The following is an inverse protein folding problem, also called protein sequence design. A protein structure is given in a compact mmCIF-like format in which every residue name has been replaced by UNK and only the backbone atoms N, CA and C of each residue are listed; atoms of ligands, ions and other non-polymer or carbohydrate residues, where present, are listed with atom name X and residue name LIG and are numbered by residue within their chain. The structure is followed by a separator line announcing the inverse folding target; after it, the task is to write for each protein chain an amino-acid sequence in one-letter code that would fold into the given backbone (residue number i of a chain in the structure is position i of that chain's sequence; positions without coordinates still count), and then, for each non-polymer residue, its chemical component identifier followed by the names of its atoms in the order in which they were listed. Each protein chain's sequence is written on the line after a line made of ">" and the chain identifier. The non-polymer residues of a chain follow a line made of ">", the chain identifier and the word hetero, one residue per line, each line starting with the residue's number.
data_IF_419759938195
#
_entry.id   IF_419759938195
#
_cell.length_a   1.000
_cell.length_b   1.000
_cell.length_c   1.000
_cell.angle_alpha   90.00
_cell.angle_beta   90.00
_cell.angle_gamma   90.00
#
_symmetry.space_group_name_H-M   'P 1'
#
loop_
_entity.id
_entity.type
_entity.pdbx_description
1 polymer ?
#
# COMPACT_ATOMS: atom_id res chain seq x y z
N UNK A 1 0.75 -20.96 26.96
CA UNK A 1 -0.68 -20.52 27.22
C UNK A 1 -0.42 -19.35 27.97
N UNK A 2 -0.83 -18.08 27.00
CA UNK A 2 -0.49 -16.50 27.39
C UNK A 2 -1.68 -16.14 27.71
N UNK A 3 -1.89 -15.81 28.57
CA UNK A 3 -3.26 -15.01 30.03
C UNK A 3 -3.89 -14.02 28.87
N UNK A 4 -4.79 -13.10 28.44
CA UNK A 4 -4.92 -11.99 27.89
C UNK A 4 -4.78 -10.89 29.22
N UNK A 5 -3.32 -10.20 28.62
CA UNK A 5 -3.20 -9.10 29.46
C UNK A 5 -4.25 -8.09 30.71
N UNK A 6 -5.20 -7.97 29.58
CA UNK A 6 -6.83 -7.18 30.08
C UNK A 6 -7.80 -8.34 31.34
N UNK A 7 -7.92 -8.85 30.79
CA UNK A 7 -8.55 -9.91 32.13
C UNK A 7 -7.78 -11.67 32.56
N UNK A 8 -6.74 -11.60 32.10
CA UNK A 8 -6.13 -12.83 32.79
C UNK A 8 -6.81 -14.30 31.87
N UNK A 9 -7.64 -14.30 31.52
CA UNK A 9 -8.16 -14.75 30.54
C UNK A 9 -7.24 -16.01 29.78
N UNK A 10 -7.06 -17.33 29.53
CA UNK A 10 -6.35 -18.14 28.88
C UNK A 10 -6.81 -17.81 27.26
N UNK A 11 -6.32 -17.09 26.24
CA UNK A 11 -6.24 -17.29 24.92
C UNK A 11 -6.08 -18.44 24.47
N UNK A 12 -6.73 -18.77 23.40
CA UNK A 12 -6.40 -19.84 22.41
C UNK A 12 -5.65 -19.41 21.55
N UNK A 13 -4.98 -20.26 20.57
CA UNK A 13 -3.88 -19.63 19.51
C UNK A 13 -4.61 -19.54 18.19
N UNK A 14 -6.35 -19.83 18.45
CA UNK A 14 -6.61 -19.29 17.04
C UNK A 14 -7.58 -17.70 17.62
N UNK A 15 -7.16 -17.29 18.49
CA UNK A 15 -8.05 -16.53 18.91
C UNK A 15 -8.24 -14.78 18.41
N UNK A 16 -9.08 -14.63 17.68
CA UNK A 16 -8.70 -12.83 16.80
C UNK A 16 -9.32 -12.05 17.67
N UNK A 17 -9.86 -12.25 18.64
CA UNK A 17 -10.12 -11.45 19.84
C UNK A 17 -10.48 -12.63 21.36
N UNK A 18 -10.10 -11.83 22.82
CA UNK A 18 -10.47 -12.89 23.72
C UNK A 18 -12.13 -13.01 24.04
N UNK A 19 -12.20 -14.09 24.59
CA UNK A 19 -13.52 -14.32 24.75
C UNK A 19 -14.27 -13.74 25.61
N UNK A 20 -13.48 -13.76 26.51
CA UNK A 20 -13.97 -12.90 28.04
C UNK A 20 -14.30 -11.65 28.16
N UNK A 21 -13.15 -10.74 27.24
CA UNK A 21 -13.26 -9.01 27.79
C UNK A 21 -13.24 -8.11 26.53
N UNK A 22 -13.24 -9.37 24.84
CA UNK A 22 -13.47 -8.85 23.44
C UNK A 22 -12.21 -7.62 23.10
N UNK A 23 -11.21 -7.81 24.05
CA UNK A 23 -10.09 -7.49 23.10
C UNK A 23 -9.43 -8.24 22.01
N UNK A 24 -8.95 -7.03 21.02
CA UNK A 24 -8.40 -7.38 19.87
C UNK A 24 -6.95 -8.08 20.01
N UNK A 25 -6.47 -8.86 19.31
CA UNK A 25 -5.47 -9.67 19.38
C UNK A 25 -3.97 -8.16 18.33
N UNK A 26 -4.89 -7.56 17.91
CA UNK A 26 -4.47 -5.75 18.18
C UNK A 26 -3.75 -5.50 19.40
N UNK A 27 -4.52 -5.14 20.00
CA UNK A 27 -4.09 -4.76 21.42
C UNK A 27 -2.88 -5.26 22.23
N UNK A 28 -2.84 -6.90 21.62
CA UNK A 28 -1.53 -6.99 21.90
C UNK A 28 -0.45 -6.70 21.64
N UNK A 29 0.21 -6.06 20.09
CA UNK A 29 0.79 -5.56 19.62
C UNK A 29 0.97 -3.99 20.70
N UNK A 30 -0.18 -3.07 21.16
CA UNK A 30 0.30 -2.23 21.78
C UNK A 30 1.16 -2.08 23.26
N UNK A 31 0.50 -4.13 23.62
CA UNK A 31 1.04 -4.70 25.22
C UNK A 31 2.86 -4.98 25.17
N UNK A 32 3.27 -4.72 24.37
CA UNK A 32 4.65 -5.45 23.51
C UNK A 32 5.50 -4.28 22.97
N UNK A 33 5.73 -2.77 23.22
CA UNK A 33 6.52 -2.15 22.29
C UNK A 33 8.08 -2.76 21.44
N UNK A 34 8.65 -3.88 22.19
CA UNK A 34 9.53 -4.30 22.21
C UNK A 34 9.72 -5.36 20.66
N UNK A 35 8.05 -5.87 21.00
CA UNK A 35 7.90 -7.12 19.38
C UNK A 35 7.36 -5.85 18.50
N UNK A 36 6.85 -4.77 19.03
CA UNK A 36 6.25 -3.81 17.45
C UNK A 36 7.53 -3.12 16.77
N UNK A 37 9.01 -2.64 17.86
CA UNK A 37 10.17 -2.86 17.25
C UNK A 37 10.87 -3.35 16.76
N UNK A 38 10.89 -5.05 17.00
CA UNK A 38 11.48 -5.97 15.98
C UNK A 38 10.57 -6.26 14.15
N UNK A 39 9.18 -6.17 15.28
CA UNK A 39 8.29 -6.25 13.51
C UNK A 39 8.90 -5.36 12.65
N UNK A 40 8.84 -4.16 13.03
CA UNK A 40 9.03 -2.81 12.32
C UNK A 40 10.63 -3.27 11.79
N UNK A 41 11.54 -3.09 12.65
CA UNK A 41 12.62 -3.49 12.03
C UNK A 41 12.93 -4.48 10.87
N UNK A 42 12.54 -5.72 10.82
CA UNK A 42 12.26 -6.79 10.58
C UNK A 42 11.35 -6.82 8.80
N UNK A 43 10.55 -5.93 8.98
CA UNK A 43 9.81 -4.79 7.80
C UNK A 43 10.67 -4.24 7.07
N UNK A 44 11.38 -3.23 8.10
CA UNK A 44 12.11 -2.31 7.33
C UNK A 44 13.48 -2.86 6.44
N UNK A 45 13.95 -4.51 6.82
CA UNK A 45 14.66 -5.14 6.17
C UNK A 45 14.03 -6.09 4.71
N UNK A 46 12.98 -5.81 5.11
CA UNK A 46 12.55 -6.54 3.70
C UNK A 46 11.84 -8.57 4.65
N UNK A 47 12.92 -8.40 5.64
CA UNK A 47 12.34 -9.85 6.19
C UNK A 47 10.80 -10.02 6.50
N UNK A 48 9.87 -10.26 5.53
CA UNK A 48 8.78 -10.40 6.18
C UNK A 48 7.97 -11.82 6.60
N UNK A 49 8.80 -13.04 5.99
CA UNK A 49 8.75 -14.15 6.64
C UNK A 49 9.25 -13.92 8.28
N UNK A 50 10.22 -13.46 8.46
CA UNK A 50 10.85 -13.42 9.89
C UNK A 50 9.61 -12.07 11.04
N UNK A 51 9.50 -11.82 10.25
CA UNK A 51 8.60 -10.93 10.63
C UNK A 51 7.20 -12.17 11.45
N UNK A 52 6.60 -12.39 10.19
CA UNK A 52 5.82 -13.49 10.48
C UNK A 52 6.02 -14.06 11.87
N UNK A 53 7.16 -15.01 11.86
CA UNK A 53 7.96 -16.17 12.55
C UNK A 53 7.43 -15.26 13.74
N UNK A 54 7.66 -14.37 13.93
CA UNK A 54 7.94 -14.01 15.41
C UNK A 54 6.93 -13.10 15.43
N UNK A 55 6.18 -13.03 15.25
CA UNK A 55 4.54 -12.56 15.67
C UNK A 55 3.64 -13.56 16.10
N UNK A 56 3.99 -15.08 15.20
CA UNK A 56 3.38 -16.03 15.78
C UNK A 56 4.05 -17.00 16.93
N UNK A 57 5.53 -16.62 17.37
CA UNK A 57 6.31 -17.56 18.34
C UNK A 57 5.89 -16.87 19.16
N UNK A 58 5.89 -15.04 19.27
CA UNK A 58 5.50 -14.25 20.38
C UNK A 58 4.01 -14.20 21.14
N UNK A 59 3.17 -14.87 20.00
CA UNK A 59 1.54 -14.64 20.34
C UNK A 59 1.15 -15.96 20.43
N UNK A 60 1.50 -17.11 19.43
CA UNK A 60 1.52 -18.78 19.76
C UNK A 60 -0.03 -18.65 18.90
N UNK A 61 0.17 -17.76 17.54
CA UNK A 61 -0.91 -17.52 16.55
C UNK A 61 -0.94 -18.43 15.46
N UNK A 62 -1.67 -18.78 14.83
CA UNK A 62 -2.02 -19.71 13.41
C UNK A 62 -1.11 -18.79 12.38
N UNK A 63 -0.47 -19.35 11.40
CA UNK A 63 0.16 -18.97 10.34
C UNK A 63 -0.47 -17.87 9.75
N UNK A 64 -1.54 -18.08 9.27
CA UNK A 64 -2.82 -16.87 8.55
C UNK A 64 -2.79 -15.35 9.61
N UNK A 65 -3.33 -16.16 10.43
CA UNK A 65 -3.26 -14.64 11.30
C UNK A 65 -1.69 -13.96 11.51
N UNK A 66 -1.39 -14.78 11.84
CA UNK A 66 -0.11 -13.77 12.05
C UNK A 66 0.71 -12.91 10.69
N UNK A 67 0.31 -13.63 9.28
CA UNK A 67 0.18 -12.75 8.15
C UNK A 67 -0.57 -11.67 8.17
N UNK A 68 -1.78 -11.68 8.46
CA UNK A 68 -2.73 -10.51 8.40
C UNK A 68 -2.72 -9.28 9.12
N UNK A 69 -2.00 -10.11 10.80
CA UNK A 69 -1.51 -9.18 11.45
C UNK A 69 0.02 -8.46 11.06
N UNK A 70 1.19 -8.87 10.50
CA UNK A 70 1.98 -8.23 9.91
C UNK A 70 1.60 -7.53 8.65
N UNK A 71 0.69 -7.79 8.17
CA UNK A 71 0.62 -7.26 6.89
C UNK A 71 -0.44 -5.77 7.32
N UNK A 72 -1.72 -5.83 8.35
CA UNK A 72 -2.22 -4.89 8.59
C UNK A 72 -0.62 -3.70 9.60
N UNK A 73 0.02 -4.32 10.61
CA UNK A 73 1.15 -3.68 10.56
C UNK A 73 2.35 -2.99 9.93
N UNK A 74 2.25 -3.71 8.61
CA UNK A 74 3.17 -3.22 7.64
C UNK A 74 2.11 -1.70 6.96
N UNK A 75 1.13 -1.96 6.60
CA UNK A 75 -0.05 -0.65 6.03
C UNK A 75 0.21 0.42 7.04
N UNK A 76 0.11 0.40 8.72
CA UNK A 76 -0.10 1.41 9.82
C UNK A 76 1.11 1.54 9.79
N UNK A 77 2.35 1.06 10.01
CA UNK A 77 3.61 1.06 10.16
C UNK A 77 4.36 2.34 8.94
N UNK A 78 4.73 1.83 7.80
CA UNK A 78 4.99 1.95 6.64
C UNK A 78 3.46 2.91 6.20
N UNK A 79 3.28 3.99 6.21
CA UNK A 79 2.28 4.74 5.68
C UNK A 79 2.75 4.80 4.29
N UNK A 80 1.41 3.75 3.88
CA UNK A 80 1.15 3.25 2.19
C UNK A 80 2.71 3.70 1.01
N UNK A 81 3.48 2.03 1.42
CA UNK A 81 4.26 1.46 0.73
C UNK A 81 4.17 0.32 0.35
N UNK A 82 3.84 0.20 -0.89
CA UNK A 82 3.84 -1.43 -1.13
C UNK A 82 4.64 -2.03 -0.95
N UNK A 83 4.45 -3.78 -0.70
CA UNK A 83 5.17 -4.66 -0.68
C UNK A 83 6.13 -4.50 -1.90
N UNK A 84 7.70 -4.67 -1.61
CA UNK A 84 8.96 -4.75 -2.96
C UNK A 84 9.40 -3.96 -2.94
N UNK A 85 9.90 -2.67 -2.14
CA UNK A 85 10.29 -1.49 -1.59
C UNK A 85 11.42 -2.44 -0.56
N UNK A 86 12.53 -3.32 -1.76
CA UNK A 86 13.96 -2.86 -1.00
C UNK A 86 14.58 -1.61 -0.78
N UNK A 87 15.28 -0.91 -0.24
CA UNK A 87 15.63 -0.10 0.12
C UNK A 87 16.15 0.48 -1.45
N UNK A 88 15.36 1.31 -2.45
CA UNK A 88 16.70 1.98 -3.56
C UNK A 88 17.44 2.15 -3.21
N UNK A 89 18.72 1.93 -3.57
CA UNK A 89 20.15 2.34 -3.66
C UNK A 89 19.91 4.25 -3.80
N UNK A 90 20.73 4.97 -2.87
CA UNK A 90 20.15 6.47 -3.24
C UNK A 90 20.51 6.75 -4.21
N UNK A 91 21.57 6.42 -4.72
CA UNK A 91 21.87 6.39 -6.49
C UNK A 91 20.72 6.21 -7.29
N UNK A 92 20.06 5.55 -7.34
CA UNK A 92 18.93 5.34 -8.03
C UNK A 92 17.76 5.71 -8.02
N UNK A 93 17.38 6.40 -6.86
CA UNK A 93 16.62 7.07 -6.73
C UNK A 93 17.14 8.36 -6.82
N UNK A 94 18.01 8.84 -6.67
CA UNK A 94 18.03 10.06 -7.50
C UNK A 94 18.50 10.42 -8.68
N UNK A 95 18.42 9.31 -9.47
CA UNK A 95 18.54 9.23 -10.72
C UNK A 95 17.38 9.06 -11.18
N UNK A 96 16.39 7.70 -10.74
CA UNK A 96 14.79 7.93 -10.88
C UNK A 96 14.53 9.57 -10.93
N UNK A 97 14.18 10.36 -9.55
CA UNK A 97 14.00 11.65 -9.29
C UNK A 97 14.30 12.76 -10.97
N UNK A 98 15.56 12.54 -11.28
CA UNK A 98 16.29 13.29 -12.62
C UNK A 98 15.77 13.01 -13.52
N UNK A 99 15.54 11.74 -13.39
CA UNK A 99 14.54 11.34 -15.17
C UNK A 99 12.86 11.87 -14.90
N UNK A 100 12.40 11.64 -14.03
CA UNK A 100 11.05 12.11 -13.71
C UNK A 100 10.88 13.51 -14.16
N UNK A 101 11.75 14.42 -13.29
CA UNK A 101 11.58 15.94 -13.02
C UNK A 101 11.87 16.14 -14.82
N UNK A 102 12.76 15.60 -15.22
CA UNK A 102 12.78 16.04 -17.03
C UNK A 102 11.58 15.24 -17.78
N UNK A 103 10.76 14.58 -17.56
CA UNK A 103 9.61 14.29 -18.15
C UNK A 103 10.08 12.69 -18.52
N UNK A 104 11.35 12.04 -18.63
CA UNK A 104 11.82 11.14 -19.33
C UNK A 104 11.24 9.54 -18.06
N UNK A 105 10.14 9.49 -18.00
CA UNK A 105 9.33 8.13 -17.45
C UNK A 105 9.71 7.08 -17.94
N UNK A 106 10.13 6.82 -19.12
CA UNK A 106 10.57 5.33 -19.72
C UNK A 106 11.65 5.11 -19.58
N UNK A 107 12.99 6.01 -19.65
CA UNK A 107 14.35 6.03 -18.89
C UNK A 107 13.92 6.06 -17.36
N UNK A 108 12.96 6.56 -16.32
CA UNK A 108 13.20 6.05 -15.12
C UNK A 108 12.71 4.33 -15.50
N UNK A 109 11.38 3.95 -16.08
CA UNK A 109 11.00 2.38 -15.72
C UNK A 109 12.37 1.43 -16.10
N UNK A 110 12.83 2.03 -17.16
CA UNK A 110 14.55 1.13 -17.68
C UNK A 110 15.37 1.09 -16.80
N UNK A 111 15.35 1.98 -16.26
CA UNK A 111 16.89 1.57 -15.09
C UNK A 111 16.12 1.34 -13.77
N UNK A 112 14.99 1.32 -13.52
CA UNK A 112 14.56 0.71 -12.51
C UNK A 112 14.68 -1.04 -12.60
N UNK A 113 14.34 -0.89 -14.01
CA UNK A 113 14.20 -2.66 -14.85
C UNK A 113 15.37 -3.13 -14.74
N UNK A 114 16.60 -2.22 -15.13
CA UNK A 114 17.43 -3.07 -15.33
C UNK A 114 18.31 -3.47 -14.11
N UNK A 115 18.40 -2.47 -13.02
CA UNK A 115 18.96 -2.82 -11.74
C UNK A 115 18.45 -3.40 -10.44
N UNK A 116 16.89 -3.35 -11.21
CA UNK A 116 16.02 -4.53 -10.13
C UNK A 116 16.00 -5.77 -10.58
N UNK A 117 15.97 -6.15 -11.94
CA UNK A 117 15.54 -7.04 -12.83
C UNK A 117 14.19 -7.64 -12.65
N UNK A 118 12.99 -6.90 -12.31
CA UNK A 118 11.80 -6.79 -12.36
C UNK A 118 10.78 -6.86 -13.54
N UNK A 119 9.56 -7.48 -14.03
CA UNK A 119 9.15 -7.25 -15.44
C UNK A 119 8.64 -6.14 -15.43
N UNK A 120 8.72 -5.52 -16.25
CA UNK A 120 8.37 -4.04 -17.29
C UNK A 120 7.20 -3.81 -16.28
N UNK A 121 5.87 -4.53 -16.46
CA UNK A 121 4.84 -3.91 -15.39
C UNK A 121 4.76 -3.72 -13.99
N UNK A 122 5.95 -4.76 -13.42
CA UNK A 122 6.50 -4.12 -12.28
C UNK A 122 7.05 -2.58 -12.06
N UNK A 123 7.90 -2.29 -13.03
CA UNK A 123 8.93 -1.27 -13.02
C UNK A 123 7.99 -0.02 -13.43
N UNK A 124 6.75 -0.48 -14.16
CA UNK A 124 6.27 0.73 -14.80
C UNK A 124 5.05 1.41 -13.34
N UNK A 125 4.37 0.26 -12.58
CA UNK A 125 3.62 0.73 -11.54
C UNK A 125 4.33 1.09 -10.63
N UNK A 126 5.89 0.58 -10.01
CA UNK A 126 6.55 1.17 -8.93
C UNK A 126 7.12 2.58 -9.79
N UNK A 127 7.50 3.30 -11.01
CA UNK A 127 8.00 4.16 -11.33
C UNK A 127 6.87 5.35 -11.15
N UNK A 128 5.59 4.64 -11.49
CA UNK A 128 3.96 5.49 -11.88
C UNK A 128 3.81 6.15 -9.96
N UNK A 129 3.97 5.14 -8.99
CA UNK A 129 3.40 5.37 -7.69
C UNK A 129 4.42 6.12 -7.38
N UNK A 130 5.96 5.99 -7.53
CA UNK A 130 6.95 6.88 -7.10
C UNK A 130 6.62 8.50 -7.33
N UNK A 131 6.48 8.95 -8.50
CA UNK A 131 6.28 9.72 -9.64
C UNK A 131 5.23 10.44 -8.75
N UNK A 132 4.16 10.09 -8.32
CA UNK A 132 2.61 9.91 -7.85
C UNK A 132 3.30 10.96 -6.93
N UNK A 133 4.22 10.39 -5.51
CA UNK A 133 4.03 10.32 -4.27
C UNK A 133 4.68 11.62 -4.57
N UNK A 134 5.72 12.18 -5.08
CA UNK A 134 6.51 13.26 -5.09
C UNK A 134 5.78 14.68 -5.55
N UNK A 135 4.59 14.19 -6.40
CA UNK A 135 3.46 15.18 -7.02
C UNK A 135 4.37 15.65 -8.51
N UNK A 136 4.86 14.77 -9.00
CA UNK A 136 5.82 14.98 -10.42
C UNK A 136 4.71 14.15 -11.18
N UNK A 137 3.50 15.01 -11.35
CA UNK A 137 2.69 15.11 -12.90
C UNK A 137 3.51 14.57 -14.08
N UNK A 138 4.03 13.30 -14.36
CA UNK A 138 4.54 13.15 -15.46
C UNK A 138 2.54 12.91 -16.30
N UNK A 139 2.48 13.78 -17.10
CA UNK A 139 1.12 13.47 -17.50
C UNK A 139 1.38 12.51 -18.73
N UNK A 140 1.07 10.99 -18.25
CA UNK A 140 0.66 10.08 -19.60
C UNK A 140 -0.26 10.47 -20.82
N UNK A 141 0.26 10.90 -21.45
CA UNK A 141 -0.36 10.56 -22.47
C UNK A 141 -1.61 9.32 -22.84
N UNK A 142 -1.92 9.26 -22.15
CA UNK A 142 -3.00 8.02 -22.35
C UNK A 142 -3.32 8.54 -23.56
N UNK A 143 -3.39 7.47 -24.58
CA UNK A 143 -4.04 7.18 -25.86
C UNK A 143 -5.49 6.81 -25.11
N UNK A 144 -6.33 7.09 -24.39
CA UNK A 144 -7.29 6.73 -23.45
C UNK A 144 -8.82 8.15 -23.37
N UNK A 145 -9.39 7.72 -24.52
CA UNK A 145 -10.90 8.48 -24.55
C UNK A 145 -11.13 9.53 -24.75
N UNK A 146 -10.68 10.43 -25.05
CA UNK A 146 -11.63 11.51 -25.49
C UNK A 146 -12.82 12.01 -25.96
N UNK A 147 -13.50 10.89 -25.74
CA UNK A 147 -14.88 10.30 -26.33
C UNK A 147 -16.15 11.08 -25.42
N UNK A 148 -15.70 10.95 -23.96
CA UNK A 148 -16.42 12.22 -22.95
C UNK A 148 -17.02 13.24 -23.13
N UNK A 149 -15.42 14.22 -23.72
CA UNK A 149 -15.77 15.82 -23.48
C UNK A 149 -16.71 16.34 -24.82
N UNK A 150 -17.32 15.57 -26.14
CA UNK A 150 -18.27 15.63 -26.91
C UNK A 150 -19.47 15.19 -26.77
N UNK A 151 -19.88 15.01 -25.67
CA UNK A 151 -21.43 14.58 -25.68
C UNK A 151 -22.19 15.71 -24.57
N UNK A 152 -21.17 16.27 -23.76
CA UNK A 152 -21.61 17.22 -23.18
C UNK A 152 -22.36 18.28 -23.16
N UNK A 153 -21.83 18.79 -24.37
CA UNK A 153 -22.80 20.26 -25.58
C UNK A 153 -24.03 20.11 -26.57
N UNK A 154 -23.74 18.43 -26.42
CA UNK A 154 -24.98 17.97 -27.47
C UNK A 154 -25.81 18.02 -26.53
N UNK A 155 -25.92 17.18 -25.38
CA UNK A 155 -27.18 16.81 -24.57
C UNK A 155 -27.59 18.30 -23.78
N UNK A 156 -26.39 19.72 -23.82
CA UNK A 156 -26.93 20.73 -23.22
C UNK A 156 -27.90 21.35 -24.52
N UNK A 157 -27.48 21.41 -25.23
CA UNK A 157 -28.15 22.14 -26.49
C UNK A 157 -29.48 21.45 -26.82
N UNK A 158 -29.04 19.79 -26.71
CA UNK A 158 -30.95 19.29 -26.78
C UNK A 158 -31.71 19.58 -25.48
N UNK A 159 -31.23 19.74 -23.98
CA UNK A 159 -32.23 20.44 -22.88
C UNK A 159 -32.41 21.46 -23.53
N UNK A 160 -32.00 22.24 -23.81
CA UNK A 160 -32.43 23.93 -24.31
C UNK A 160 -33.47 24.07 -25.55
N UNK A 161 -33.25 23.16 -26.19
CA UNK A 161 -34.01 23.26 -27.39
C UNK A 161 -35.10 22.40 -26.60
N UNK A 162 -35.49 21.60 -25.76
CA UNK A 162 -36.55 21.30 -25.34
C UNK A 162 -37.40 21.71 -24.27
N UNK A 163 -36.46 23.21 -23.62
CA UNK A 163 -37.16 23.75 -22.92
C UNK A 163 -37.74 24.73 -23.34
N UNK A 164 -36.86 25.47 -24.58
CA UNK A 164 -37.73 26.26 -25.46
C UNK A 164 -39.04 26.12 -26.03
N UNK A 165 -39.17 24.85 -26.09
CA UNK A 165 -40.28 24.19 -27.06
C UNK A 165 -41.66 24.01 -25.71
N UNK A 166 -41.17 24.08 -24.89
CA UNK A 166 -42.49 24.07 -23.66
C UNK A 166 -43.27 25.42 -23.93
N UNK A 167 -44.64 24.73 -24.34
CA UNK A 167 -45.77 26.20 -24.35
C UNK A 167 -45.97 26.50 -22.78
N UNK A 168 -45.82 28.03 -22.38
CA UNK A 168 -45.96 28.34 -20.94
C UNK A 168 -47.89 28.57 -21.54
#
# INVERSE_FOLDING_TARGET
>A
MQSCPHCQYLLSPDATSCPACGAAVAQLLEASPELQNQITELLGQGHKLEAVKAFKDALGCSLSEAKVAVEAFATSTAGNLPPGTEPLSAALEAELLRLLERGEKIQAVKAYKEQTGVSLRIAKDFVDSFAQQRGLRTESKGCGGAAAALLLPLVLAALALMLAFLPT
#
